data_IF_161503861652
#
_entry.id   IF_161503861652
#
_cell.length_a   1.000
_cell.length_b   1.000
_cell.length_c   1.000
_cell.angle_alpha   90.00
_cell.angle_beta   90.00
_cell.angle_gamma   90.00
#
_symmetry.space_group_name_H-M   'P 1'
#
loop_
_entity.id
_entity.type
_entity.pdbx_description
1 polymer ?
#
# COMPACT_ATOMS: atom_id res chain seq x y z
N UNK A 1 10.01 -2.90 5.16
CA UNK A 1 8.94 -1.08 4.91
C UNK A 1 9.89 -0.39 5.15
N UNK A 2 10.14 0.37 3.45
CA UNK A 2 10.88 1.59 3.87
C UNK A 2 9.88 2.40 5.47
N UNK A 3 11.41 3.40 5.86
CA UNK A 3 10.77 4.97 6.42
C UNK A 3 10.55 5.85 5.69
N UNK A 4 9.57 6.11 6.06
CA UNK A 4 8.26 7.32 5.84
C UNK A 4 9.47 8.64 5.91
N UNK A 5 9.42 9.55 4.77
CA UNK A 5 10.21 10.65 4.60
C UNK A 5 9.58 11.45 5.60
N UNK A 6 10.03 12.86 6.57
CA UNK A 6 9.29 13.92 6.75
C UNK A 6 9.06 14.87 5.65
N UNK A 7 7.64 14.85 5.92
CA UNK A 7 7.04 16.06 5.30
C UNK A 7 6.24 17.39 5.62
N UNK A 8 7.09 18.44 5.69
CA UNK A 8 6.27 20.01 6.09
C UNK A 8 4.53 20.09 5.94
N UNK A 9 3.48 20.44 6.89
CA UNK A 9 2.33 20.30 6.66
C UNK A 9 2.08 19.17 7.54
N UNK A 10 0.61 19.08 7.53
CA UNK A 10 0.29 17.52 8.20
C UNK A 10 -0.50 16.30 6.48
N UNK A 11 0.43 16.05 6.07
CA UNK A 11 0.08 14.96 5.02
C UNK A 11 -0.64 14.40 5.32
N UNK A 12 -1.78 13.37 4.32
CA UNK A 12 -2.69 12.97 4.92
C UNK A 12 -1.72 11.28 3.56
N UNK A 13 -1.24 10.90 4.66
CA UNK A 13 -0.61 9.55 4.13
C UNK A 13 -1.14 7.95 3.84
N UNK A 14 -1.08 7.30 3.03
CA UNK A 14 -1.54 6.03 2.87
C UNK A 14 -0.39 4.99 2.28
N UNK A 15 -0.25 3.98 2.66
CA UNK A 15 0.06 2.68 2.37
C UNK A 15 -0.32 1.82 1.78
N UNK A 16 0.10 1.69 0.02
CA UNK A 16 -0.48 0.52 -0.96
C UNK A 16 0.44 -0.34 -1.23
N UNK A 17 0.93 -1.27 0.04
CA UNK A 17 1.95 -2.41 -0.14
C UNK A 17 1.14 -3.68 -1.19
N UNK A 18 1.80 -4.60 -1.99
CA UNK A 18 1.93 -5.30 -2.81
C UNK A 18 2.37 -6.10 -2.50
N UNK A 19 2.69 -7.32 -2.59
CA UNK A 19 3.87 -8.73 -3.39
C UNK A 19 4.44 -8.42 -3.70
N UNK A 20 6.20 -8.43 -4.07
CA UNK A 20 7.27 -8.15 -4.44
C UNK A 20 6.88 -9.31 -5.40
N UNK A 21 6.52 -9.23 -7.10
CA UNK A 21 6.86 -9.50 -7.99
C UNK A 21 8.12 -10.79 -8.63
N UNK A 22 9.26 -9.75 -8.00
CA UNK A 22 11.00 -10.15 -7.91
C UNK A 22 11.18 -11.15 -7.01
N UNK A 23 10.13 -11.71 -5.78
CA UNK A 23 10.16 -12.75 -5.09
C UNK A 23 9.90 -13.97 -5.04
N UNK A 24 8.76 -14.03 -7.19
CA UNK A 24 8.45 -15.04 -7.28
C UNK A 24 9.26 -15.90 -7.68
N UNK A 25 9.49 -17.37 -7.36
CA UNK A 25 10.10 -18.65 -7.87
C UNK A 25 9.43 -19.55 -8.94
N UNK A 26 9.92 -19.96 -9.63
CA UNK A 26 9.66 -21.41 -10.60
C UNK A 26 9.58 -20.99 -12.05
N UNK A 27 8.53 -21.20 -12.54
CA UNK A 27 8.38 -21.45 -14.25
C UNK A 27 8.47 -19.95 -14.99
N UNK A 28 8.52 -19.00 -15.59
CA UNK A 28 9.23 -17.76 -16.41
C UNK A 28 7.18 -17.63 -16.21
N UNK A 29 6.28 -18.28 -16.62
CA UNK A 29 5.72 -18.15 -17.14
C UNK A 29 4.52 -17.20 -15.42
N UNK A 30 4.76 -17.95 -14.45
CA UNK A 30 4.69 -17.67 -12.82
C UNK A 30 5.15 -16.13 -12.78
N UNK A 31 6.41 -16.04 -12.90
CA UNK A 31 7.18 -14.69 -13.17
C UNK A 31 6.34 -13.46 -13.74
N UNK A 32 6.31 -13.92 -14.95
CA UNK A 32 5.67 -13.16 -15.57
C UNK A 32 4.24 -12.81 -15.47
N UNK A 33 3.30 -14.26 -14.89
CA UNK A 33 2.17 -13.47 -14.13
C UNK A 33 1.98 -12.18 -13.16
N UNK A 34 3.02 -13.19 -12.13
CA UNK A 34 3.26 -11.71 -11.02
C UNK A 34 3.65 -10.66 -10.93
N UNK A 35 4.35 -10.36 -12.20
CA UNK A 35 4.42 -8.63 -12.90
C UNK A 35 2.96 -8.18 -13.29
N UNK A 36 2.74 -9.07 -14.19
CA UNK A 36 1.09 -8.34 -14.98
C UNK A 36 0.21 -8.07 -13.54
N UNK A 37 -0.10 -8.90 -12.18
CA UNK A 37 -0.61 -8.40 -11.52
C UNK A 37 0.00 -7.46 -11.03
N UNK A 38 1.20 -6.88 -10.20
CA UNK A 38 1.56 -6.26 -9.76
C UNK A 38 1.22 -5.01 -10.63
N UNK A 39 1.45 -5.07 -11.89
CA UNK A 39 1.39 -3.86 -12.54
C UNK A 39 -0.07 -3.33 -12.86
N UNK A 40 -0.88 -4.32 -12.55
CA UNK A 40 -2.83 -4.21 -12.98
C UNK A 40 -2.92 -3.72 -11.56
N UNK A 41 -2.55 -3.99 -10.35
CA UNK A 41 -2.98 -3.57 -9.07
C UNK A 41 -2.43 -1.94 -8.90
N UNK A 42 -1.26 -1.58 -9.54
CA UNK A 42 -0.57 -0.25 -9.00
C UNK A 42 -1.44 0.72 -10.49
N UNK A 43 -1.54 0.24 -11.49
CA UNK A 43 -2.82 1.36 -12.66
C UNK A 43 -4.09 0.96 -11.73
N UNK A 44 -4.70 0.38 -11.43
CA UNK A 44 -5.93 0.39 -11.00
C UNK A 44 -5.93 1.48 -9.56
N UNK A 45 -5.00 1.50 -9.13
CA UNK A 45 -4.65 2.44 -7.73
C UNK A 45 -4.53 3.92 -7.86
N UNK A 46 -3.31 3.99 -9.24
CA UNK A 46 -3.41 4.97 -9.54
C UNK A 46 -4.59 6.00 -10.44
N UNK A 47 -4.94 4.98 -10.88
CA UNK A 47 -6.36 5.74 -11.70
C UNK A 47 -7.34 6.04 -10.63
N UNK A 48 -7.56 5.18 -9.90
CA UNK A 48 -8.81 5.46 -8.65
C UNK A 48 -8.40 7.02 -8.22
N UNK A 49 -6.92 7.13 -7.94
CA UNK A 49 -6.39 8.17 -6.92
C UNK A 49 -6.88 9.61 -7.58
N UNK A 50 -6.17 9.70 -9.07
CA UNK A 50 -6.31 10.83 -9.80
C UNK A 50 -7.31 10.91 -10.24
N UNK A 51 -8.63 10.16 -10.04
CA UNK A 51 -10.36 10.45 -10.06
C UNK A 51 -11.04 11.26 -8.66
N UNK A 52 -10.15 11.65 -7.40
CA UNK A 52 -10.36 11.60 -6.87
C UNK A 52 -10.99 12.93 -6.63
N UNK A 53 -11.87 13.57 -6.26
CA UNK A 53 -12.30 14.85 -6.02
C UNK A 53 -11.87 15.90 -4.90
N UNK A 54 -10.56 15.64 -5.28
CA UNK A 54 -9.47 15.83 -3.56
C UNK A 54 -9.64 17.45 -3.38
N UNK A 55 -10.64 18.99 -4.17
CA UNK A 55 -10.87 19.83 -3.97
C UNK A 55 -12.29 19.97 -3.17
N UNK A 56 -12.88 18.96 -3.53
CA UNK A 56 -14.35 19.03 -2.74
C UNK A 56 -14.69 18.30 -1.41
N UNK A 57 -13.85 17.55 -0.78
CA UNK A 57 -13.73 16.58 0.21
C UNK A 57 -12.67 17.20 1.43
N UNK A 58 -13.43 16.70 2.85
CA UNK A 58 -12.42 16.59 3.59
C UNK A 58 -11.56 15.97 4.07
N UNK A 59 -10.16 16.26 5.14
CA UNK A 59 -9.63 15.49 5.07
C UNK A 59 -9.93 14.31 6.38
N UNK A 60 -11.07 14.07 6.70
CA UNK A 60 -11.32 12.57 7.13
C UNK A 60 -11.86 11.74 5.78
N UNK A 61 -12.73 12.61 4.98
CA UNK A 61 -13.36 11.86 3.55
C UNK A 61 -12.00 11.41 2.92
N UNK A 62 -10.78 12.11 2.49
CA UNK A 62 -9.91 12.36 2.04
C UNK A 62 -9.11 10.67 2.42
N UNK A 63 -8.95 10.98 3.77
CA UNK A 63 -8.28 9.71 4.34
C UNK A 63 -8.39 8.37 4.46
N UNK A 64 -10.51 8.42 4.65
CA UNK A 64 -10.98 7.32 4.14
C UNK A 64 -10.95 6.91 2.60
N UNK A 65 -11.24 7.70 1.63
CA UNK A 65 -10.99 7.07 0.40
C UNK A 65 -9.46 6.85 -0.05
N UNK A 66 -8.28 6.80 0.65
CA UNK A 66 -6.82 6.67 0.22
C UNK A 66 -6.80 5.46 0.96
N UNK A 67 -7.49 5.05 1.71
CA UNK A 67 -7.65 3.89 2.82
C UNK A 67 -8.08 2.47 2.43
N UNK A 68 -9.50 2.86 1.34
CA UNK A 68 -10.65 2.47 0.42
C UNK A 68 -9.22 1.58 -0.55
N UNK A 69 -8.74 2.65 -1.52
CA UNK A 69 -7.65 2.04 -2.87
C UNK A 69 -7.01 1.59 -2.54
N UNK A 70 -6.14 1.26 -0.93
CA UNK A 70 -5.17 0.43 -0.97
C UNK A 70 -5.94 -1.25 -0.75
N UNK A 71 -7.33 -1.09 -0.51
CA UNK A 71 -7.88 -2.66 -0.14
C UNK A 71 -8.55 -3.40 -1.36
N UNK A 72 -8.97 -2.41 -2.51
CA UNK A 72 -9.79 -2.91 -3.53
C UNK A 72 -8.49 -3.55 -4.31
N UNK A 73 -7.67 -4.06 -4.42
CA UNK A 73 -6.95 -4.29 -5.52
C UNK A 73 -5.36 -4.88 -5.61
N UNK A 74 -5.53 -5.79 -4.12
CA UNK A 74 -4.36 -6.59 -3.84
C UNK A 74 -5.22 -7.72 -3.18
N UNK A 75 -5.13 -8.88 -3.64
CA UNK A 75 -5.04 -9.81 -2.27
C UNK A 75 -4.46 -9.59 -1.09
N UNK A 76 -5.19 -10.34 0.17
CA UNK A 76 -4.31 -9.51 1.48
C UNK A 76 -2.49 -10.12 1.11
N UNK A 77 -1.60 -9.83 1.32
CA UNK A 77 -0.33 -9.74 1.63
C UNK A 77 -0.54 -11.57 2.60
N UNK A 78 -0.28 -12.44 2.11
CA UNK A 78 -0.32 -13.36 2.81
C UNK A 78 0.98 -13.52 4.00
N UNK A 79 0.96 -14.16 5.15
CA UNK A 79 1.77 -14.67 6.11
C UNK A 79 2.70 -13.37 6.43
N UNK A 80 2.12 -12.65 7.60
CA UNK A 80 3.24 -12.10 8.50
C UNK A 80 3.30 -12.85 9.73
N UNK A 81 3.88 -14.26 9.50
CA UNK A 81 4.50 -14.48 10.90
C UNK A 81 5.16 -15.79 10.84
N UNK A 82 6.61 -15.28 10.80
CA UNK A 82 7.48 -16.48 10.77
C UNK A 82 8.67 -15.43 11.60
N UNK A 83 8.69 -16.04 13.35
CA UNK A 83 9.72 -15.05 14.09
C UNK A 83 10.87 -14.32 13.64
N UNK A 84 10.68 -12.52 14.67
CA UNK A 84 11.69 -12.61 15.65
C UNK A 84 11.12 -11.57 16.04
N UNK A 85 10.63 -11.43 17.70
CA UNK A 85 9.88 -10.36 18.58
C UNK A 85 11.45 -9.44 18.51
N UNK A 86 11.86 -8.38 18.00
CA UNK A 86 12.59 -7.40 18.41
C UNK A 86 11.61 -6.33 18.33
N UNK A 87 11.80 -5.45 20.09
CA UNK A 87 11.71 -4.46 20.56
C UNK A 87 10.67 -3.08 20.18
N UNK A 88 9.70 -3.13 18.63
CA UNK A 88 9.03 -2.15 18.37
C UNK A 88 7.64 -2.11 18.46
N UNK A 89 7.48 -2.38 19.61
CA UNK A 89 5.85 -2.92 19.83
C UNK A 89 5.45 -2.17 20.60
N UNK A 90 6.02 -0.65 20.97
CA UNK A 90 5.56 0.30 21.96
C UNK A 90 5.69 1.94 20.86
N UNK A 91 4.66 2.80 20.67
CA UNK A 91 4.47 4.28 20.32
C UNK A 91 3.46 4.09 18.85
N UNK A 92 2.71 3.75 19.29
CA UNK A 92 1.67 4.10 18.26
C UNK A 92 0.30 5.37 19.41
N UNK A 93 0.90 6.31 19.81
CA UNK A 93 -0.01 7.49 19.45
C UNK A 93 0.79 8.92 20.67
N UNK A 94 1.13 9.60 19.60
CA UNK A 94 1.13 10.83 19.82
C UNK A 94 1.79 11.60 18.57
N UNK A 95 0.90 12.77 17.99
CA UNK A 95 1.14 13.30 16.93
C UNK A 95 1.00 12.86 15.57
#
# INVERSE_FOLDING_TARGET
GEVCPLWPGHPTSAHWGIEDPAAVEGPEFRKRAAFDDALTYMRNRISAFINLPIASIDRLALKAKLQAIARWTAPPLRNRKSRSMSVFERYLTVW
#
